data_IF_231190139437
#
_entry.id   IF_231190139437
#
_cell.length_a   1.000
_cell.length_b   1.000
_cell.length_c   1.000
_cell.angle_alpha   90.00
_cell.angle_beta   90.00
_cell.angle_gamma   90.00
#
_symmetry.space_group_name_H-M   'P 1'
#
loop_
_entity.id
_entity.type
_entity.pdbx_description
1 polymer ?
#
# COMPACT_ATOMS: atom_id res chain seq x y z
N UNK A 1 39.61 -18.26 -44.42
CA UNK A 1 39.99 -18.02 -42.99
C UNK A 1 39.49 -16.94 -42.32
N UNK A 2 38.31 -17.49 -41.92
CA UNK A 2 37.62 -15.92 -41.14
C UNK A 2 37.59 -16.04 -40.12
N UNK A 3 38.09 -15.12 -39.05
CA UNK A 3 38.47 -15.21 -37.98
C UNK A 3 36.97 -14.95 -37.17
N UNK A 4 36.30 -15.79 -36.41
CA UNK A 4 35.23 -15.80 -35.73
C UNK A 4 35.77 -14.87 -34.70
N UNK A 5 35.05 -13.84 -33.78
CA UNK A 5 35.44 -12.71 -33.08
C UNK A 5 34.15 -13.54 -31.97
N UNK A 6 35.05 -13.79 -30.82
CA UNK A 6 33.85 -14.19 -29.62
C UNK A 6 33.56 -13.65 -29.40
N UNK A 7 31.99 -13.14 -29.19
CA UNK A 7 31.44 -11.61 -27.95
C UNK A 7 31.82 -12.23 -26.86
N UNK A 8 32.96 -11.23 -26.29
CA UNK A 8 33.04 -11.12 -24.72
C UNK A 8 32.17 -11.05 -23.74
N UNK A 9 32.20 -12.23 -22.83
CA UNK A 9 31.00 -13.03 -22.06
C UNK A 9 31.18 -11.57 -21.36
N UNK A 10 30.52 -10.74 -20.79
CA UNK A 10 29.77 -10.02 -20.18
C UNK A 10 30.16 -10.51 -18.40
N UNK A 11 30.46 -10.34 -17.35
CA UNK A 11 30.51 -11.48 -16.11
C UNK A 11 29.02 -11.18 -15.63
N UNK A 12 28.87 -12.06 -15.22
CA UNK A 12 27.31 -11.98 -13.89
C UNK A 12 26.73 -10.56 -13.14
N UNK A 13 25.77 -10.34 -12.85
CA UNK A 13 25.29 -9.25 -12.06
C UNK A 13 26.18 -9.56 -10.84
N UNK A 14 26.00 -10.76 -10.26
CA UNK A 14 25.81 -11.29 -8.95
C UNK A 14 27.77 -11.18 -8.75
N UNK A 15 28.85 -11.09 -10.08
CA UNK A 15 30.24 -11.29 -9.56
C UNK A 15 30.39 -10.16 -9.77
N UNK A 16 29.66 -8.81 -10.32
CA UNK A 16 30.07 -7.42 -10.26
C UNK A 16 29.44 -6.30 -9.26
N UNK A 17 28.31 -7.26 -8.27
CA UNK A 17 27.93 -6.04 -7.64
C UNK A 17 28.25 -6.19 -5.86
N UNK A 18 28.42 -5.31 -5.33
CA UNK A 18 28.02 -4.91 -3.66
C UNK A 18 27.72 -3.97 -3.08
N UNK A 19 26.55 -5.04 -2.25
CA UNK A 19 25.44 -3.50 -1.63
C UNK A 19 26.61 -2.84 -0.87
N UNK A 20 25.85 -1.55 -1.04
CA UNK A 20 26.62 -0.35 -0.17
C UNK A 20 25.38 0.11 1.53
N UNK A 21 24.45 -0.03 0.44
CA UNK A 21 23.33 0.13 1.70
C UNK A 21 21.73 -0.44 1.42
N UNK A 22 20.84 -0.15 2.06
CA UNK A 22 19.20 -0.36 1.59
C UNK A 22 18.91 -0.18 2.41
N UNK A 23 17.46 0.42 2.21
CA UNK A 23 16.41 0.45 3.04
C UNK A 23 15.31 -0.15 3.32
N UNK A 24 14.49 -0.22 3.82
CA UNK A 24 13.09 -0.81 3.84
C UNK A 24 11.31 0.20 4.85
N UNK A 25 10.34 0.32 4.23
CA UNK A 25 9.54 0.67 4.45
C UNK A 25 8.82 0.15 6.02
N UNK A 26 8.95 0.86 7.05
CA UNK A 26 7.74 0.58 8.11
C UNK A 26 6.27 -0.50 7.97
N UNK A 27 6.39 -1.20 7.22
CA UNK A 27 4.92 -1.33 6.39
C UNK A 27 4.67 -2.40 6.54
N UNK A 28 5.57 -3.25 6.83
CA UNK A 28 4.93 -5.04 6.65
C UNK A 28 3.67 -5.44 7.27
N UNK A 29 3.30 -5.03 7.79
CA UNK A 29 1.81 -5.05 8.95
C UNK A 29 0.80 -4.59 7.81
N UNK A 30 1.00 -3.70 7.21
CA UNK A 30 0.32 -3.12 5.74
C UNK A 30 -0.36 -4.16 4.76
N UNK A 31 1.30 -4.87 4.55
CA UNK A 31 1.23 -6.30 3.37
C UNK A 31 2.12 -5.83 1.81
N UNK A 32 2.81 -5.01 2.39
CA UNK A 32 3.76 -4.30 1.27
C UNK A 32 4.36 -3.36 2.24
N UNK A 33 5.85 -3.41 1.50
CA UNK A 33 7.45 -2.88 1.38
C UNK A 33 7.94 -2.34 0.75
N UNK A 34 8.21 -1.17 0.50
CA UNK A 34 8.88 -0.29 -0.59
C UNK A 34 10.30 -0.64 0.28
N UNK A 35 11.55 -0.52 -0.70
CA UNK A 35 12.61 -1.21 -0.10
C UNK A 35 13.36 -0.18 -1.40
N UNK A 36 14.86 0.51 -1.01
CA UNK A 36 15.88 1.04 -2.04
C UNK A 36 17.16 0.44 -1.70
N UNK A 37 17.57 -0.45 -2.39
CA UNK A 37 19.15 -0.90 -2.43
C UNK A 37 19.63 0.13 -2.87
N UNK A 38 21.26 0.25 -2.75
CA UNK A 38 22.18 0.78 -3.58
C UNK A 38 23.55 0.03 -3.62
N UNK A 39 23.76 -0.50 -5.10
CA UNK A 39 25.30 -1.01 -5.21
C UNK A 39 25.95 -0.58 -5.90
N UNK A 40 27.25 -1.51 -5.53
CA UNK A 40 28.39 -0.94 -6.54
C UNK A 40 28.41 -1.78 -7.65
N UNK A 41 28.67 -1.29 -8.86
CA UNK A 41 29.08 -2.21 -9.65
C UNK A 41 30.56 -1.97 -10.12
N UNK A 42 31.00 -3.40 -10.50
CA UNK A 42 32.11 -3.22 -10.91
C UNK A 42 33.44 -2.22 -10.06
N UNK A 43 33.31 -2.14 -8.86
CA UNK A 43 34.09 -1.18 -7.64
C UNK A 43 33.96 0.16 -7.95
N UNK A 44 33.58 0.66 -9.13
CA UNK A 44 32.90 2.31 -9.61
C UNK A 44 32.19 3.12 -9.90
N UNK A 45 30.99 2.33 -10.56
CA UNK A 45 29.93 2.85 -10.73
C UNK A 45 28.55 2.39 -9.60
N UNK A 46 27.90 3.32 -9.59
CA UNK A 46 26.73 3.15 -8.32
C UNK A 46 25.32 3.27 -8.89
N UNK A 47 24.41 1.95 -8.94
CA UNK A 47 23.07 2.13 -9.50
C UNK A 47 22.08 1.85 -8.51
N UNK A 48 21.13 2.40 -8.32
CA UNK A 48 19.78 2.02 -7.17
C UNK A 48 18.59 1.57 -7.73
N UNK A 49 17.91 0.63 -6.99
CA UNK A 49 17.59 -0.94 -7.45
C UNK A 49 16.15 -0.48 -5.98
N UNK A 50 15.01 -0.13 -6.85
CA UNK A 50 13.39 0.52 -5.58
C UNK A 50 12.80 -0.77 -6.41
N UNK A 51 12.28 -1.61 -5.48
CA UNK A 51 11.39 -2.57 -5.35
C UNK A 51 10.09 -1.76 -4.75
N UNK A 52 8.65 -2.37 -4.73
CA UNK A 52 7.54 -2.36 -4.39
C UNK A 52 7.30 -3.94 -4.13
N UNK A 53 7.67 -4.71 -2.95
CA UNK A 53 7.06 -6.29 -2.31
C UNK A 53 5.91 -5.99 -1.64
N UNK A 54 4.54 -6.73 -2.59
CA UNK A 54 3.74 -7.13 -2.20
C UNK A 54 3.67 -8.30 -1.31
N UNK A 55 3.47 -8.59 -0.28
CA UNK A 55 3.14 -9.89 0.60
C UNK A 55 1.52 -10.50 0.51
N UNK A 56 0.69 -9.74 -0.55
CA UNK A 56 -1.05 -10.10 -0.29
C UNK A 56 -0.64 -10.76 -2.02
N UNK A 57 -0.68 -9.82 -2.87
CA UNK A 57 -1.17 -10.30 -4.25
C UNK A 57 -0.15 -11.16 -5.27
N UNK A 58 0.93 -9.69 -5.34
CA UNK A 58 2.11 -9.85 -6.44
C UNK A 58 3.04 -10.16 -6.28
N UNK A 59 3.34 -10.33 -4.77
CA UNK A 59 4.93 -10.85 -4.55
C UNK A 59 6.16 -9.49 -4.86
N UNK A 60 6.35 -9.46 -5.91
CA UNK A 60 7.36 -8.18 -6.64
C UNK A 60 6.47 -7.53 -7.11
N UNK A 61 5.74 -6.58 -7.19
CA UNK A 61 5.07 -5.86 -7.75
C UNK A 61 5.29 -4.52 -8.55
N UNK A 62 6.59 -4.01 -7.93
CA UNK A 62 7.19 -3.04 -9.25
C UNK A 62 8.80 -3.15 -8.59
N UNK A 63 9.62 -2.90 -9.80
CA UNK A 63 11.06 -3.04 -9.67
C UNK A 63 11.57 -2.01 -10.59
N UNK A 64 12.31 -0.95 -10.20
CA UNK A 64 13.06 -0.19 -11.35
C UNK A 64 14.75 0.33 -10.94
N UNK A 65 14.92 -0.04 -11.79
CA UNK A 65 16.65 0.48 -11.79
C UNK A 65 17.87 1.48 -12.02
N UNK A 66 18.03 2.73 -11.50
CA UNK A 66 18.63 3.95 -12.24
C UNK A 66 19.65 4.18 -11.44
N UNK A 67 20.54 4.79 -12.53
CA UNK A 67 21.89 5.31 -12.22
C UNK A 67 21.97 6.46 -11.15
N UNK A 68 23.10 6.17 -10.24
CA UNK A 68 23.01 7.10 -9.15
C UNK A 68 23.23 8.90 -9.32
N UNK A 69 23.68 9.32 -10.89
CA UNK A 69 23.79 10.39 -11.56
C UNK A 69 22.14 10.94 -11.55
N UNK A 70 21.64 10.11 -11.43
CA UNK A 70 19.55 10.44 -12.11
C UNK A 70 19.07 10.88 -10.31
N UNK A 71 19.61 11.81 -9.76
CA UNK A 71 18.91 12.08 -8.38
C UNK A 71 17.61 12.59 -8.49
N UNK A 72 17.35 13.68 -8.75
CA UNK A 72 16.04 14.00 -8.93
C UNK A 72 14.93 12.77 -9.48
N UNK A 73 15.31 12.18 -10.37
CA UNK A 73 14.05 11.03 -10.66
C UNK A 73 14.14 9.61 -9.55
N UNK A 74 15.40 9.38 -9.21
CA UNK A 74 15.50 8.56 -7.67
C UNK A 74 14.56 8.88 -6.69
N UNK A 75 14.12 10.23 -5.95
CA UNK A 75 13.49 10.93 -5.28
C UNK A 75 12.08 10.77 -5.60
N UNK A 76 12.20 11.25 -7.09
CA UNK A 76 10.84 10.85 -7.11
C UNK A 76 9.93 9.91 -7.24
N UNK A 77 10.94 9.22 -8.19
CA UNK A 77 10.15 7.59 -7.79
C UNK A 77 10.29 6.70 -6.43
N UNK A 78 11.44 6.88 -5.86
CA UNK A 78 11.11 6.97 -4.11
C UNK A 78 9.37 7.39 -3.84
N UNK A 79 8.85 8.92 -4.02
CA UNK A 79 7.69 9.53 -3.45
C UNK A 79 7.13 8.74 -4.17
N UNK A 80 6.99 8.32 -5.24
CA UNK A 80 5.60 7.99 -6.15
C UNK A 80 5.13 6.26 -5.47
N UNK A 81 6.33 5.27 -5.27
CA UNK A 81 6.48 3.76 -5.03
C UNK A 81 6.08 4.11 -3.58
N UNK A 82 6.60 5.07 -2.81
CA UNK A 82 6.29 4.68 -1.24
C UNK A 82 5.73 5.73 -0.36
N UNK A 83 5.54 7.07 -1.24
CA UNK A 83 4.72 7.90 -0.33
C UNK A 83 3.44 7.70 0.10
N UNK A 84 2.91 6.41 -0.33
CA UNK A 84 1.30 6.43 -0.05
C UNK A 84 1.38 5.48 1.03
N UNK A 85 2.49 4.53 1.20
CA UNK A 85 2.56 3.31 1.85
C UNK A 85 2.15 3.68 3.82
N UNK A 86 2.60 4.50 4.35
CA UNK A 86 2.31 5.33 5.47
C UNK A 86 3.34 4.95 6.41
N UNK A 87 4.24 4.67 5.38
CA UNK A 87 5.63 4.26 6.68
C UNK A 87 7.31 4.51 6.40
N UNK A 88 8.29 5.52 7.12
CA UNK A 88 9.14 5.93 7.34
C UNK A 88 10.28 4.85 6.64
N UNK A 89 11.25 5.04 6.49
CA UNK A 89 12.59 4.41 5.78
C UNK A 89 13.22 3.53 7.37
N UNK A 90 14.03 2.87 7.10
CA UNK A 90 14.60 1.23 8.33
C UNK A 90 15.81 1.49 7.63
N UNK A 91 17.13 1.33 7.90
CA UNK A 91 18.16 0.47 7.51
C UNK A 91 17.86 -0.43 7.46
N UNK A 92 18.61 -1.60 6.24
CA UNK A 92 18.53 -3.25 6.32
C UNK A 92 19.89 -3.60 6.25
N UNK A 93 20.08 -4.67 6.53
CA UNK A 93 21.10 -5.94 6.09
C UNK A 93 21.24 -6.46 4.87
N UNK A 94 22.02 -6.58 4.06
CA UNK A 94 22.11 -7.81 2.94
C UNK A 94 21.16 -8.60 2.81
N UNK A 95 21.42 -9.55 4.41
CA UNK A 95 21.12 -10.37 4.89
C UNK A 95 19.08 -11.06 4.94
N UNK A 96 18.55 -9.48 5.34
CA UNK A 96 17.25 -8.50 5.62
C UNK A 96 16.89 -8.19 4.18
N UNK A 97 17.57 -7.79 3.58
CA UNK A 97 17.06 -7.15 2.48
C UNK A 97 17.00 -8.86 1.38
N UNK A 98 17.83 -9.92 1.60
CA UNK A 98 17.77 -10.95 0.78
C UNK A 98 16.56 -11.91 1.04
N UNK A 99 16.36 -12.27 2.42
CA UNK A 99 14.98 -12.60 3.55
C UNK A 99 13.81 -12.00 2.59
N UNK A 100 13.73 -10.23 2.75
CA UNK A 100 12.13 -9.51 1.71
C UNK A 100 11.90 -10.16 0.72
N UNK A 101 13.45 -9.96 -0.19
CA UNK A 101 13.14 -10.37 -1.73
C UNK A 101 12.57 -11.30 -1.46
N UNK A 102 12.91 -13.28 -1.09
CA UNK A 102 12.42 -14.40 -1.28
C UNK A 102 11.29 -14.46 -0.76
N UNK A 103 11.13 -14.08 0.17
CA UNK A 103 9.75 -14.32 0.95
C UNK A 103 8.45 -13.49 -0.06
N UNK A 104 8.61 -12.19 -0.39
CA UNK A 104 7.73 -11.79 -0.94
C UNK A 104 7.53 -12.37 -3.01
N UNK A 105 9.11 -12.57 -3.51
CA UNK A 105 8.68 -13.53 -4.45
C UNK A 105 8.30 -14.74 -4.30
N UNK A 106 8.09 -15.46 -2.63
CA UNK A 106 7.35 -16.73 -2.87
C UNK A 106 5.90 -16.93 -2.98
N UNK A 107 5.01 -15.53 -2.68
CA UNK A 107 3.65 -15.04 -2.92
C UNK A 107 3.17 -15.40 -4.33
N UNK A 108 3.65 -14.87 -5.61
CA UNK A 108 3.72 -15.16 -6.76
C UNK A 108 4.59 -15.09 -7.52
N UNK A 109 5.55 -16.32 -7.50
CA UNK A 109 6.98 -16.42 -8.48
C UNK A 109 6.89 -16.41 -9.65
N UNK A 110 5.65 -16.13 -10.58
CA UNK A 110 4.98 -16.15 -12.34
C UNK A 110 4.64 -15.39 -12.42
N UNK A 111 4.65 -13.86 -11.44
CA UNK A 111 4.25 -12.41 -11.75
C UNK A 111 4.95 -12.12 -12.68
N UNK A 112 4.51 -11.81 -13.75
CA UNK A 112 4.91 -10.48 -15.22
C UNK A 112 6.33 -9.73 -14.71
N UNK A 113 6.15 -9.04 -13.41
CA UNK A 113 7.11 -8.19 -13.09
C UNK A 113 8.35 -9.08 -12.43
N UNK A 114 8.37 -10.34 -11.61
CA UNK A 114 9.14 -10.94 -11.22
C UNK A 114 9.80 -11.58 -12.29
N UNK A 115 9.30 -11.79 -13.51
CA UNK A 115 10.13 -12.59 -14.37
C UNK A 115 10.86 -12.25 -15.54
N UNK A 116 10.51 -10.80 -15.83
CA UNK A 116 11.11 -10.20 -17.41
C UNK A 116 12.40 -9.53 -16.12
N UNK A 117 12.14 -8.93 -15.67
CA UNK A 117 12.80 -7.35 -15.10
C UNK A 117 13.65 -7.80 -13.66
N UNK A 118 12.68 -8.34 -13.11
CA UNK A 118 13.35 -8.79 -11.45
C UNK A 118 14.14 -9.66 -11.49
N UNK A 119 14.18 -11.11 -12.23
CA UNK A 119 14.74 -12.31 -12.07
C UNK A 119 16.24 -12.56 -12.45
N UNK A 120 16.68 -12.11 -13.96
CA UNK A 120 18.14 -11.45 -14.35
C UNK A 120 19.22 -10.87 -13.45
N UNK A 121 18.46 -9.88 -12.65
CA UNK A 121 19.01 -9.21 -11.51
C UNK A 121 18.80 -9.79 -9.90
N UNK A 122 18.01 -10.38 -9.61
CA UNK A 122 18.53 -10.88 -8.18
C UNK A 122 18.20 -12.15 -8.27
N UNK A 123 18.39 -13.13 -9.64
CA UNK A 123 18.24 -14.18 -8.74
C UNK A 123 19.10 -15.29 -8.03
N UNK A 124 20.41 -14.23 -7.97
CA UNK A 124 21.64 -14.42 -7.36
C UNK A 124 21.07 -14.75 -5.50
N UNK A 125 20.40 -13.25 -5.48
CA UNK A 125 20.06 -13.07 -3.85
C UNK A 125 18.82 -14.29 -3.75
N UNK A 126 18.11 -14.66 -4.69
CA UNK A 126 17.02 -15.95 -4.24
C UNK A 126 17.98 -16.78 -3.75
N UNK A 127 19.37 -17.55 -4.40
CA UNK A 127 20.00 -18.29 -4.27
C UNK A 127 20.55 -18.41 -3.28
N UNK A 128 21.06 -16.79 -2.69
CA UNK A 128 21.84 -16.90 -1.53
C UNK A 128 21.16 -17.02 -0.34
N UNK A 129 20.02 -16.46 -0.74
CA UNK A 129 18.55 -16.89 0.62
C UNK A 129 18.54 -18.10 1.00
N UNK A 130 18.42 -19.30 -0.37
CA UNK A 130 18.19 -20.64 -0.04
C UNK A 130 18.92 -21.50 0.22
N UNK A 131 20.27 -20.78 0.22
CA UNK A 131 21.29 -21.61 0.87
C UNK A 131 21.91 -21.38 2.55
N UNK A 132 21.47 -19.59 2.76
CA UNK A 132 22.26 -19.29 4.31
C UNK A 132 20.31 -18.90 4.84
N UNK A 133 19.27 -18.44 4.47
CA UNK A 133 18.40 -17.86 5.24
C UNK A 133 18.34 -16.93 5.94
N UNK A 134 17.21 -16.44 6.58
CA UNK A 134 17.14 -15.58 8.00
C UNK A 134 16.96 -16.68 9.09
N UNK A 135 17.90 -16.35 10.08
CA UNK A 135 17.03 -17.22 11.29
C UNK A 135 15.88 -16.33 12.04
N UNK A 136 15.31 -17.30 12.17
CA UNK A 136 13.76 -16.63 12.84
C UNK A 136 13.71 -15.93 14.03
N UNK A 137 14.58 -15.80 14.91
CA UNK A 137 14.80 -14.52 15.58
C UNK A 137 14.99 -13.18 14.71
N UNK A 138 16.27 -13.26 14.26
CA UNK A 138 16.31 -12.08 12.96
C UNK A 138 15.51 -11.42 12.42
N UNK A 139 14.34 -12.64 11.84
CA UNK A 139 13.02 -12.23 10.75
C UNK A 139 12.44 -11.35 11.91
N UNK A 140 12.43 -12.26 12.94
CA UNK A 140 11.33 -11.64 14.13
C UNK A 140 11.65 -10.22 14.00
N UNK A 141 13.11 -10.12 14.58
CA UNK A 141 13.92 -9.00 15.03
C UNK A 141 13.56 -7.52 13.64
N UNK A 142 13.17 -8.42 12.42
CA UNK A 142 13.64 -7.48 11.34
C UNK A 142 11.72 -7.12 11.42
N UNK A 143 10.67 -7.84 11.46
CA UNK A 143 9.41 -7.85 11.25
C UNK A 143 9.19 -6.93 12.90
N UNK A 144 9.72 -7.08 13.98
CA UNK A 144 9.70 -5.74 14.44
C UNK A 144 9.44 -3.93 14.52
N UNK A 145 10.96 -4.09 13.47
CA UNK A 145 11.70 -2.80 12.94
C UNK A 145 10.57 -2.33 11.51
N UNK A 146 9.96 -3.19 10.60
CA UNK A 146 9.16 -2.98 9.62
C UNK A 146 7.69 -3.13 10.18
N UNK A 147 7.33 -3.44 10.58
CA UNK A 147 5.57 -3.48 11.66
C UNK A 147 5.44 -2.08 12.13
N UNK A 148 4.42 -1.41 11.63
CA UNK A 148 4.20 -0.78 12.33
C UNK A 148 3.96 -1.62 13.93
N UNK A 149 4.20 -0.62 14.79
CA UNK A 149 4.04 -1.27 16.37
C UNK A 149 2.61 -0.75 16.81
N UNK A 150 1.40 -1.73 17.20
CA UNK A 150 0.27 -1.57 17.47
C UNK A 150 0.11 -1.39 18.22
N UNK A 151 -0.52 -0.05 19.02
CA UNK A 151 -0.59 0.41 20.43
C UNK A 151 -2.19 0.25 20.59
N UNK A 152 -3.22 0.05 19.77
CA UNK A 152 -4.62 -0.14 20.35
C UNK A 152 -4.90 -1.72 20.24
N UNK A 153 -5.97 -2.00 21.15
CA UNK A 153 -6.62 -2.89 20.39
C UNK A 153 -7.30 -3.39 19.15
N UNK A 154 -7.71 -1.87 18.85
CA UNK A 154 -8.17 -1.85 17.18
C UNK A 154 -7.25 -2.13 16.51
N UNK A 155 -6.15 -1.67 16.30
CA UNK A 155 -4.79 -1.68 15.73
C UNK A 155 -4.58 -3.12 15.38
N UNK A 156 -4.24 -3.97 16.65
CA UNK A 156 -4.39 -5.07 16.56
C UNK A 156 -5.21 -6.11 15.78
N UNK A 157 -6.26 -5.82 16.05
CA UNK A 157 -7.41 -6.47 15.59
C UNK A 157 -7.37 -6.53 14.20
N UNK A 158 -7.85 -4.91 13.63
CA UNK A 158 -7.30 -5.55 12.04
C UNK A 158 -6.30 -5.54 11.23
N UNK A 159 -5.10 -5.18 11.67
CA UNK A 159 -3.65 -5.44 11.60
C UNK A 159 -3.95 -7.26 11.09
N UNK A 160 -4.35 -8.08 12.42
CA UNK A 160 -4.63 -9.37 12.04
C UNK A 160 -5.54 -9.74 11.23
N UNK A 161 -6.88 -9.34 10.82
CA UNK A 161 -7.85 -9.55 10.08
C UNK A 161 -7.10 -9.45 9.19
N UNK A 162 -6.72 -8.32 8.30
CA UNK A 162 -6.21 -8.03 7.46
C UNK A 162 -4.87 -9.09 6.55
N UNK A 163 -3.71 -9.61 7.74
CA UNK A 163 -2.85 -10.84 7.59
C UNK A 163 -3.70 -11.98 7.22
N UNK A 164 -5.10 -12.47 8.06
CA UNK A 164 -5.55 -13.62 8.26
C UNK A 164 -6.49 -13.79 6.37
N UNK A 165 -6.55 -12.15 6.20
CA UNK A 165 -7.41 -12.68 4.82
C UNK A 165 -6.32 -12.31 3.80
N UNK A 166 -5.07 -11.68 3.70
CA UNK A 166 -4.06 -12.11 2.91
C UNK A 166 -3.54 -12.98 2.61
N UNK A 167 -4.01 -13.92 3.79
CA UNK A 167 -3.24 -15.68 3.73
C UNK A 167 -1.35 -14.97 4.21
N UNK A 168 -1.45 -13.74 5.27
CA UNK A 168 -0.23 -13.33 5.53
C UNK A 168 0.47 -14.35 6.76
N UNK A 169 1.05 -15.24 6.52
CA UNK A 169 1.49 -16.67 7.72
C UNK A 169 2.06 -16.24 8.67
N UNK A 170 3.02 -15.33 8.21
CA UNK A 170 4.00 -14.80 9.14
C UNK A 170 3.50 -13.44 9.80
N UNK A 171 2.84 -12.56 9.43
CA UNK A 171 1.99 -11.67 9.89
C UNK A 171 1.12 -12.16 11.12
N UNK A 172 0.33 -13.10 10.80
CA UNK A 172 -0.82 -13.81 11.58
C UNK A 172 0.49 -14.42 13.20
N UNK A 173 1.13 -14.52 12.84
CA UNK A 173 2.09 -15.42 14.09
C UNK A 173 3.07 -14.47 14.19
N UNK A 174 3.00 -12.98 13.82
CA UNK A 174 3.62 -12.15 14.74
C UNK A 174 2.54 -11.38 15.34
N UNK A 175 1.77 -11.29 15.11
CA UNK A 175 0.26 -10.48 15.57
C UNK A 175 -0.51 -11.46 16.67
N UNK A 176 -0.54 -12.87 16.57
CA UNK A 176 -0.71 -13.72 17.48
C UNK A 176 -0.43 -15.09 17.19
N UNK A 177 -1.14 -16.07 18.29
CA UNK A 177 -0.95 -17.39 18.16
C UNK A 177 -1.89 -18.13 17.14
N UNK A 178 -0.96 -19.41 16.36
CA UNK A 178 -1.81 -20.05 14.68
C UNK A 178 -2.95 -20.27 15.69
N UNK A 179 -4.15 -20.22 14.96
CA UNK A 179 -5.36 -20.45 14.68
C UNK A 179 -5.54 -21.52 13.48
N UNK A 180 -5.27 -22.92 14.46
CA UNK A 180 -5.90 -23.84 12.84
C UNK A 180 -7.44 -24.02 13.38
N UNK A 181 -7.98 -23.16 12.56
CA UNK A 181 -9.54 -23.15 12.51
C UNK A 181 -9.73 -23.74 11.10
N UNK A 182 -10.09 -24.61 10.22
CA UNK A 182 -10.18 -24.93 8.66
C UNK A 182 -11.67 -23.77 8.26
N UNK A 183 -12.51 -23.64 9.38
CA UNK A 183 -13.40 -21.94 8.68
C UNK A 183 -12.73 -21.18 8.33
N UNK A 184 -11.56 -20.70 8.75
CA UNK A 184 -10.61 -19.92 8.26
C UNK A 184 -10.10 -19.43 6.67
N UNK A 185 -9.81 -21.19 7.00
CA UNK A 185 -9.50 -21.50 5.25
C UNK A 185 -10.42 -20.75 4.01
N UNK A 186 -10.52 -20.30 3.36
CA UNK A 186 -10.79 -19.63 1.95
C UNK A 186 -10.23 -19.11 0.95
N UNK A 187 -10.34 -18.48 -0.09
CA UNK A 187 -9.60 -17.98 -1.17
C UNK A 187 -9.03 -16.43 -0.13
N UNK A 188 -7.88 -16.00 -1.36
CA UNK A 188 -7.10 -15.17 -0.58
C UNK A 188 -8.27 -13.39 -0.73
N UNK A 189 -8.34 -12.89 0.21
CA UNK A 189 -9.15 -11.72 0.44
C UNK A 189 -8.56 -10.59 0.57
N UNK A 190 -9.16 -8.88 0.18
CA UNK A 190 -8.74 -8.19 0.92
C UNK A 190 -10.04 -7.15 1.95
N UNK A 191 -9.32 -7.29 2.92
CA UNK A 191 -10.38 -6.69 3.81
C UNK A 191 -10.91 -5.14 3.86
N UNK A 192 -12.07 -5.00 3.31
CA UNK A 192 -12.47 -3.63 2.74
C UNK A 192 -12.89 -2.55 3.90
N UNK A 193 -13.20 -3.38 4.91
CA UNK A 193 -14.20 -2.88 6.16
C UNK A 193 -14.16 -3.80 7.57
N UNK A 194 -13.50 -3.45 8.89
CA UNK A 194 -14.02 -3.81 9.73
C UNK A 194 -14.37 -3.32 10.95
N UNK A 195 -15.61 -4.02 11.65
CA UNK A 195 -16.50 -3.12 12.75
C UNK A 195 -15.61 -4.23 14.36
N UNK A 196 -14.68 -3.66 15.15
CA UNK A 196 -14.60 -4.30 15.96
C UNK A 196 -15.69 -3.65 16.96
N UNK A 197 -16.06 -4.92 18.16
CA UNK A 197 -17.17 -4.63 19.53
C UNK A 197 -16.84 -4.93 20.21
N UNK A 198 -16.68 -4.71 21.63
CA UNK A 198 -16.31 -5.43 22.69
C UNK A 198 -17.22 -6.41 23.15
N UNK A 199 -16.46 -7.80 23.54
CA UNK A 199 -17.51 -8.79 23.79
C UNK A 199 -18.38 -8.66 25.46
N UNK A 200 -18.67 -9.85 25.65
CA UNK A 200 -18.96 -10.03 27.19
C UNK A 200 -18.45 -9.80 28.71
N UNK A 201 -17.18 -10.54 28.13
CA UNK A 201 -16.32 -10.42 28.99
C UNK A 201 -14.80 -9.30 28.45
N UNK A 202 -14.29 -9.04 29.40
CA UNK A 202 -13.09 -8.40 29.27
C UNK A 202 -11.47 -9.37 28.07
N UNK A 203 -11.47 -8.55 27.14
CA UNK A 203 -10.37 -9.59 26.30
C UNK A 203 -11.00 -10.16 24.97
N UNK A 204 -12.76 -9.82 25.02
CA UNK A 204 -13.42 -10.84 24.28
C UNK A 204 -13.67 -9.77 23.04
N UNK A 205 -13.67 -9.59 22.18
CA UNK A 205 -14.07 -8.87 20.72
C UNK A 205 -14.60 -9.53 19.77
N UNK A 206 -15.86 -9.08 19.05
CA UNK A 206 -16.30 -9.33 18.36
C UNK A 206 -15.77 -8.29 16.68
N UNK A 207 -16.05 -9.06 15.70
CA UNK A 207 -15.34 -8.49 14.73
C UNK A 207 -16.48 -8.67 13.63
N UNK A 208 -16.62 -7.63 13.00
CA UNK A 208 -17.57 -7.78 11.71
C UNK A 208 -16.42 -7.11 10.19
N UNK A 209 -15.94 -8.32 9.12
CA UNK A 209 -15.52 -7.77 8.50
C UNK A 209 -16.40 -8.00 6.83
N UNK A 210 -15.86 -7.03 6.27
CA UNK A 210 -16.35 -7.00 4.98
C UNK A 210 -15.26 -7.51 4.17
N UNK A 211 -14.98 -8.22 2.98
CA UNK A 211 -13.91 -8.77 2.35
C UNK A 211 -14.30 -8.56 1.23
N UNK A 212 -13.66 -8.50 0.40
CA UNK A 212 -13.70 -8.89 -1.57
C UNK A 212 -12.32 -10.01 -2.18
N UNK A 213 -12.92 -11.05 -2.39
CA UNK A 213 -11.83 -11.77 -3.40
C UNK A 213 -12.98 -11.87 -4.92
N UNK A 214 -12.11 -12.92 -5.79
CA UNK A 214 -12.28 -13.35 -6.96
C UNK A 214 -13.59 -13.95 -6.95
N UNK A 215 -14.56 -14.33 -6.15
CA UNK A 215 -15.80 -15.03 -5.73
C UNK A 215 -16.80 -13.83 -5.54
N UNK A 216 -16.65 -12.60 -5.33
CA UNK A 216 -17.09 -11.39 -5.05
C UNK A 216 -16.88 -11.09 -3.21
N UNK A 217 -18.49 -10.33 -3.02
CA UNK A 217 -18.18 -9.83 -1.48
C UNK A 217 -18.85 -10.66 -0.14
N UNK A 218 -18.35 -11.09 1.22
CA UNK A 218 -18.50 -11.23 1.43
C UNK A 218 -17.94 -10.65 3.39
N UNK A 219 -19.41 -10.67 4.32
CA UNK A 219 -19.54 -10.86 5.65
C UNK A 219 -19.03 -11.86 6.40
N UNK A 220 -17.81 -11.46 7.35
CA UNK A 220 -17.15 -12.42 8.39
C UNK A 220 -17.23 -11.71 9.74
N UNK A 221 -17.97 -13.13 10.58
CA UNK A 221 -18.17 -12.53 11.63
C UNK A 221 -17.06 -12.96 12.53
N UNK A 222 -16.41 -12.81 13.18
CA UNK A 222 -15.22 -13.38 14.26
C UNK A 222 -15.64 -13.08 15.61
N UNK A 223 -15.04 -14.20 16.78
CA UNK A 223 -14.45 -13.93 17.85
C UNK A 223 -13.48 -13.84 17.92
N UNK A 224 -12.73 -12.89 18.59
CA UNK A 224 -11.56 -12.74 19.07
C UNK A 224 -11.32 -12.97 20.58
N UNK A 225 -10.25 -13.27 21.09
CA UNK A 225 -9.64 -13.33 22.26
C UNK A 225 -8.26 -12.26 22.08
N UNK A 226 -7.95 -11.57 22.90
CA UNK A 226 -6.99 -10.97 23.18
C UNK A 226 -6.17 -11.03 24.45
N UNK A 227 -5.01 -10.81 24.48
CA UNK A 227 -3.87 -10.66 26.40
C UNK A 227 -4.32 -9.56 26.67
N UNK A 228 -4.62 -9.32 27.63
CA UNK A 228 -5.02 -8.34 28.49
C UNK A 228 -4.06 -7.97 28.85
N UNK A 229 -2.36 -8.13 28.77
CA UNK A 229 -1.37 -7.48 29.42
C UNK A 229 -0.82 -6.90 28.49
N UNK A 230 -0.35 -5.49 27.68
CA UNK A 230 0.39 -5.31 26.78
C UNK A 230 1.85 -6.27 26.69
N UNK A 231 1.99 -6.81 25.66
CA UNK A 231 2.63 -7.44 25.08
C UNK A 231 3.76 -6.99 25.36
N UNK A 232 5.20 -7.98 25.61
CA UNK A 232 6.90 -7.45 25.37
C UNK A 232 6.49 -7.77 22.88
N UNK A 233 7.75 -7.54 22.77
CA UNK A 233 8.30 -7.63 21.45
C UNK A 233 8.74 -9.19 21.40
N UNK A 234 7.47 -10.00 20.11
CA UNK A 234 6.63 -9.68 19.44
C UNK A 234 5.15 -9.37 20.09
N UNK A 235 4.07 -8.65 19.49
CA UNK A 235 2.48 -8.27 20.12
C UNK A 235 2.31 -9.53 19.50
N UNK A 236 2.51 -10.45 20.06
CA UNK A 236 1.29 -11.95 20.05
C UNK A 236 0.19 -11.69 20.99
N UNK A 237 -1.30 -10.59 20.43
CA UNK A 237 -1.57 -10.33 21.45
C UNK A 237 -2.90 -11.11 20.97
N UNK A 238 -3.28 -11.53 19.66
CA UNK A 238 -4.63 -12.47 19.36
C UNK A 238 -4.17 -14.10 19.91
N UNK A 239 -4.63 -14.33 20.69
CA UNK A 239 -5.10 -15.57 21.23
C UNK A 239 -6.13 -16.66 20.97
N UNK A 240 -7.08 -16.17 20.30
CA UNK A 240 -7.84 -16.89 19.33
C UNK A 240 -8.47 -16.06 18.53
N UNK A 241 -8.76 -16.50 17.29
CA UNK A 241 -9.41 -16.03 16.30
C UNK A 241 -11.01 -17.52 15.87
N UNK A 242 -12.28 -17.24 15.97
CA UNK A 242 -13.52 -18.14 15.81
C UNK A 242 -14.27 -17.67 14.66
N UNK A 243 -14.01 -18.21 13.35
CA UNK A 243 -15.17 -17.74 12.66
C UNK A 243 -16.62 -18.22 12.90
N UNK A 244 -17.55 -17.59 13.06
CA UNK A 244 -18.88 -17.59 13.41
C UNK A 244 -19.62 -18.14 12.56
N UNK A 245 -19.60 -16.60 11.59
CA UNK A 245 -20.61 -16.78 10.33
C UNK A 245 -19.84 -16.09 9.17
N UNK A 246 -20.21 -16.61 8.22
CA UNK A 246 -19.83 -15.93 7.02
C UNK A 246 -21.11 -16.06 5.92
N UNK A 247 -21.16 -14.62 5.22
CA UNK A 247 -22.20 -14.22 4.28
C UNK A 247 -22.18 -13.76 3.10
N UNK A 248 -22.32 -14.41 1.72
CA UNK A 248 -22.13 -13.57 0.81
C UNK A 248 -23.27 -12.47 0.58
N UNK A 249 -22.33 -11.65 0.18
CA UNK A 249 -23.32 -9.88 0.14
C UNK A 249 -23.06 -9.64 -1.62
N UNK A 250 -24.23 -9.05 -1.89
CA UNK A 250 -24.31 -8.74 -3.28
C UNK A 250 -23.30 -7.13 -3.14
N UNK A 251 -22.76 -6.83 -4.71
CA UNK A 251 -22.18 -5.53 -4.68
C UNK A 251 -22.76 -4.38 -4.65
N UNK A 252 -24.08 -4.33 -4.25
CA UNK A 252 -25.31 -3.30 -4.31
C UNK A 252 -24.89 -3.12 -2.46
N UNK A 253 -24.92 -4.44 -1.64
CA UNK A 253 -24.95 -4.44 -0.01
C UNK A 253 -23.86 -4.01 -0.18
N UNK A 254 -22.37 -4.41 -0.26
CA UNK A 254 -21.17 -4.27 -0.11
C UNK A 254 -21.16 -2.52 -0.05
N UNK A 255 -21.44 -1.70 -1.25
CA UNK A 255 -21.52 -0.41 -0.89
C UNK A 255 -22.39 0.39 -0.11
N UNK A 256 -23.37 -0.43 0.25
CA UNK A 256 -24.28 0.78 1.39
C UNK A 256 -23.37 0.61 2.52
N UNK A 257 -22.64 -0.85 3.10
CA UNK A 257 -21.86 -0.81 4.16
C UNK A 257 -20.68 -0.14 3.81
N UNK A 258 -19.93 0.29 3.11
CA UNK A 258 -18.66 0.76 2.94
C UNK A 258 -18.70 2.45 2.81
N UNK A 259 -20.37 3.31 2.58
CA UNK A 259 -20.80 4.11 2.41
C UNK A 259 -20.04 5.12 3.40
N UNK A 260 -19.60 5.94 3.22
CA UNK A 260 -19.28 7.22 3.63
C UNK A 260 -19.45 8.49 3.21
N UNK A 261 -20.49 9.47 3.60
CA UNK A 261 -20.65 10.95 3.03
C UNK A 261 -19.04 11.40 2.36
N UNK A 262 -19.24 11.78 0.99
CA UNK A 262 -17.62 11.83 0.25
C UNK A 262 -18.49 13.73 0.14
N UNK A 263 -17.34 14.74 0.34
CA UNK A 263 -17.24 16.30 0.71
C UNK A 263 -16.56 16.73 -0.75
N UNK A 264 -17.34 17.44 -1.62
CA UNK A 264 -16.27 17.87 -2.76
C UNK A 264 -16.14 19.25 -2.93
N UNK A 265 -15.20 19.80 -3.13
CA UNK A 265 -14.74 21.05 -3.51
C UNK A 265 -14.59 21.37 -5.09
N UNK A 266 -14.99 22.10 -5.82
CA UNK A 266 -14.92 22.39 -7.24
C UNK A 266 -14.30 23.18 -7.45
N UNK A 267 -13.22 23.95 -8.17
CA UNK A 267 -13.03 24.52 -8.65
C UNK A 267 -12.64 24.70 -10.57
N UNK A 268 -12.37 25.65 -10.88
CA UNK A 268 -12.21 26.28 -12.39
C UNK A 268 -10.65 26.97 -12.52
N UNK A 269 -10.23 25.99 -13.58
CA UNK A 269 -8.50 26.22 -13.64
C UNK A 269 -8.32 27.28 -14.83
N UNK A 270 -7.55 28.27 -14.24
CA UNK A 270 -7.49 29.41 -15.36
C UNK A 270 -6.13 29.17 -15.41
N UNK A 271 -5.38 28.84 -15.21
CA UNK A 271 -3.65 28.30 -16.09
C UNK A 271 -3.52 27.48 -16.65
N UNK A 272 -3.61 27.02 -18.31
CA UNK A 272 -3.37 26.00 -18.73
C UNK A 272 -2.16 25.22 -18.65
N UNK A 273 -1.23 26.24 -18.04
CA UNK A 273 -0.10 25.07 -17.73
C UNK A 273 -0.20 24.00 -16.07
N UNK A 274 -1.96 24.22 -15.35
CA UNK A 274 -2.15 23.91 -14.07
C UNK A 274 -1.25 22.46 -13.98
N UNK A 275 -1.29 21.28 -14.72
CA UNK A 275 -1.26 20.17 -14.51
C UNK A 275 -0.26 19.85 -14.26
N UNK A 276 0.81 20.76 -15.43
CA UNK A 276 2.26 20.34 -15.24
C UNK A 276 2.97 20.96 -13.64
N UNK A 277 2.41 22.30 -13.15
CA UNK A 277 2.83 22.61 -11.93
C UNK A 277 2.31 21.77 -10.64
N UNK A 278 1.06 21.40 -10.63
CA UNK A 278 0.14 20.40 -9.59
C UNK A 278 0.93 19.12 -9.71
N UNK A 279 1.38 18.13 -10.64
CA UNK A 279 2.32 17.16 -10.50
C UNK A 279 3.54 17.21 -9.90
N UNK A 280 4.47 18.40 -10.28
CA UNK A 280 5.62 19.13 -10.02
C UNK A 280 5.48 19.35 -8.36
N UNK A 281 4.30 19.61 -8.05
CA UNK A 281 3.90 20.56 -6.11
C UNK A 281 3.37 19.28 -5.63
N UNK A 282 3.01 18.02 -6.22
CA UNK A 282 2.77 17.47 -5.22
C UNK A 282 3.46 15.40 -5.99
N UNK A 283 4.58 15.30 -6.17
CA UNK A 283 5.02 14.07 -7.15
C UNK A 283 4.81 12.85 -6.39
N UNK A 284 4.01 12.86 -4.88
CA UNK A 284 3.32 11.82 -4.31
C UNK A 284 2.10 11.00 -4.91
N UNK A 285 1.42 11.69 -5.24
CA UNK A 285 0.09 11.55 -5.71
C UNK A 285 0.24 10.54 -6.77
N UNK A 286 -1.12 9.42 -7.02
CA UNK A 286 -0.72 8.26 -7.79
C UNK A 286 -1.92 8.77 -8.93
N UNK A 287 -1.14 8.68 -10.41
CA UNK A 287 -2.08 9.44 -11.28
C UNK A 287 -2.98 7.76 -11.69
N UNK A 288 -4.28 8.41 -12.15
CA UNK A 288 -5.21 7.05 -12.84
C UNK A 288 -5.78 8.02 -14.02
N UNK A 289 -5.14 7.73 -15.25
CA UNK A 289 -6.15 8.34 -16.62
C UNK A 289 -7.59 7.55 -17.07
N UNK A 290 -8.33 8.65 -17.03
CA UNK A 290 -9.69 8.22 -17.74
C UNK A 290 -10.32 8.93 -18.37
N UNK A 291 -11.11 8.79 -19.36
CA UNK A 291 -11.62 9.49 -20.97
C UNK A 291 -11.96 10.79 -20.56
N UNK A 292 -12.28 11.48 -19.35
CA UNK A 292 -13.03 12.55 -19.26
C UNK A 292 -11.67 13.67 -18.36
N UNK A 293 -10.29 13.23 -18.57
CA UNK A 293 -9.91 13.52 -17.07
C UNK A 293 -8.63 12.63 -16.56
N UNK A 294 -8.07 12.91 -15.64
CA UNK A 294 -6.95 12.89 -14.81
C UNK A 294 -7.34 12.74 -13.20
N UNK A 295 -6.89 11.16 -12.83
CA UNK A 295 -7.61 11.18 -11.22
C UNK A 295 -6.37 11.32 -10.60
N UNK A 296 -6.03 12.21 -9.87
CA UNK A 296 -4.71 11.81 -8.92
C UNK A 296 -5.11 11.42 -7.20
N UNK A 297 -4.50 10.63 -6.61
CA UNK A 297 -5.21 10.34 -5.43
C UNK A 297 -3.94 10.28 -4.52
N UNK A 298 -4.30 10.73 -2.95
CA UNK A 298 -3.36 11.29 -2.37
C UNK A 298 -3.67 9.99 -0.93
N UNK A 299 -2.53 9.41 -0.47
CA UNK A 299 -3.36 8.76 0.01
C UNK A 299 -2.44 9.38 2.25
N UNK A 300 -2.67 8.91 3.06
CA UNK A 300 -2.43 9.19 4.17
C UNK A 300 -0.96 9.08 4.17
N UNK A 301 -0.32 9.90 5.50
CA UNK A 301 1.19 9.85 5.73
C UNK A 301 1.11 8.16 6.54
N UNK A 302 0.26 8.56 7.35
CA UNK A 302 0.03 7.14 8.85
C UNK A 302 -1.19 6.58 8.37
N UNK A 303 -1.34 5.77 9.19
CA UNK A 303 -2.38 4.46 9.34
C UNK A 303 -3.01 4.74 10.74
N UNK A 304 -3.10 5.55 11.10
CA UNK A 304 -3.86 6.18 12.54
C UNK A 304 -5.05 5.59 12.57
N UNK A 305 -5.66 5.57 11.25
CA UNK A 305 -7.46 5.20 11.01
C UNK A 305 -6.89 3.79 11.53
N UNK A 306 -6.60 2.80 11.56
CA UNK A 306 -6.58 1.46 11.74
C UNK A 306 -6.64 1.54 13.53
N UNK A 307 -6.34 2.76 13.88
CA UNK A 307 -7.26 2.47 15.33
C UNK A 307 -8.65 2.69 15.86
N UNK A 308 -9.13 3.31 14.97
CA UNK A 308 -10.54 3.42 15.10
C UNK A 308 -11.51 1.71 14.95
N UNK A 309 -12.38 2.33 16.14
CA UNK A 309 -13.02 1.09 16.00
C UNK A 309 -14.24 0.25 14.69
N UNK A 310 -13.83 1.34 13.50
CA UNK A 310 -14.44 0.80 12.43
C UNK A 310 -13.16 1.14 11.39
N UNK A 311 -12.66 0.39 11.06
CA UNK A 311 -11.73 0.52 9.81
C UNK A 311 -12.43 0.27 7.95
N UNK A 312 -11.70 1.46 7.63
CA UNK A 312 -12.04 1.25 6.13
C UNK A 312 -10.95 1.28 5.43
N UNK A 313 -10.53 0.15 4.75
CA UNK A 313 -9.62 0.56 3.47
C UNK A 313 -9.61 1.35 2.55
N UNK A 314 -10.62 2.11 2.20
CA UNK A 314 -10.73 3.30 1.97
C UNK A 314 -10.22 4.66 2.60
N UNK A 315 -9.98 4.89 4.27
CA UNK A 315 -9.42 5.37 5.43
C UNK A 315 -7.71 5.70 4.51
N UNK A 316 -7.18 4.84 3.91
CA UNK A 316 -6.17 4.87 3.32
C UNK A 316 -5.90 6.21 2.85
N UNK A 317 -6.95 6.94 2.01
CA UNK A 317 -6.75 7.78 1.34
C UNK A 317 -7.18 9.04 2.06
N UNK A 318 -6.19 10.21 1.92
CA UNK A 318 -6.52 11.23 2.35
C UNK A 318 -7.34 12.22 1.76
N UNK A 319 -7.19 12.46 0.07
CA UNK A 319 -8.32 13.54 -0.76
C UNK A 319 -7.78 12.47 -2.44
N UNK A 320 -8.80 12.68 -3.19
CA UNK A 320 -8.59 12.62 -4.99
C UNK A 320 -8.64 13.78 -5.60
N UNK A 321 -8.10 13.92 -6.12
CA UNK A 321 -8.16 15.06 -7.21
C UNK A 321 -8.56 14.51 -8.38
N UNK A 322 -9.53 15.00 -9.24
CA UNK A 322 -9.59 15.06 -10.72
C UNK A 322 -9.53 16.20 -11.50
N UNK A 323 -8.63 16.01 -12.40
CA UNK A 323 -8.46 17.09 -13.16
C UNK A 323 -9.26 17.10 -14.83
N UNK A 324 -10.48 17.47 -14.82
CA UNK A 324 -10.89 17.21 -16.18
C UNK A 324 -10.58 17.89 -17.51
N UNK A 325 -11.24 17.42 -18.66
CA UNK A 325 -11.06 18.26 -20.21
C UNK A 325 -11.75 19.40 -19.80
N UNK A 326 -12.85 19.86 -19.19
CA UNK A 326 -12.85 21.11 -19.20
C UNK A 326 -12.50 21.98 -18.24
N UNK A 327 -11.38 21.74 -18.00
CA UNK A 327 -10.63 22.71 -17.13
C UNK A 327 -10.94 23.05 -15.96
N UNK A 328 -11.74 21.83 -15.04
CA UNK A 328 -11.97 21.82 -13.63
C UNK A 328 -11.21 21.09 -13.02
N UNK A 329 -11.40 21.00 -11.65
CA UNK A 329 -10.59 20.67 -10.66
C UNK A 329 -11.69 20.06 -9.52
N UNK A 330 -11.56 18.37 -9.22
CA UNK A 330 -12.47 18.12 -7.98
C UNK A 330 -11.71 17.57 -7.15
N UNK A 331 -12.21 17.72 -5.97
CA UNK A 331 -11.20 17.58 -5.01
C UNK A 331 -12.04 16.71 -4.14
N UNK A 332 -11.78 15.39 -3.59
CA UNK A 332 -12.61 14.73 -2.99
C UNK A 332 -12.33 14.38 -1.32
N UNK A 333 -12.98 13.79 -0.61
CA UNK A 333 -12.58 13.55 0.58
C UNK A 333 -13.81 13.17 1.85
N UNK A 334 -13.05 12.80 2.64
CA UNK A 334 -14.61 11.64 3.40
C UNK A 334 -14.73 12.52 4.58
N UNK A 335 -13.98 14.07 4.85
CA UNK A 335 -14.49 14.51 5.98
C UNK A 335 -14.15 16.13 5.26
N UNK A 336 -14.83 17.04 6.45
CA UNK A 336 -14.55 18.56 5.83
C UNK A 336 -13.34 18.97 6.24
N UNK A 337 -12.68 18.13 7.30
CA UNK A 337 -11.65 19.45 8.13
C UNK A 337 -9.99 19.08 7.03
N UNK A 338 -10.35 17.76 5.95
CA UNK A 338 -9.35 17.16 5.00
C UNK A 338 -9.33 18.42 3.91
N UNK A 339 -10.51 18.69 3.49
CA UNK A 339 -10.58 19.36 1.97
C UNK A 339 -10.43 21.16 2.51
N UNK A 340 -10.65 21.38 3.96
CA UNK A 340 -10.10 23.14 4.68
C UNK A 340 -8.44 22.92 4.62
N UNK A 341 -7.71 22.02 5.07
CA UNK A 341 -6.64 21.48 4.81
C UNK A 341 -5.86 22.11 3.35
N UNK A 342 -6.69 21.41 2.69
CA UNK A 342 -6.71 21.10 0.65
C UNK A 342 -6.86 22.57 0.12
N UNK A 343 -7.98 23.09 0.54
CA UNK A 343 -8.25 24.52 0.39
C UNK A 343 -6.96 25.41 0.84
N UNK A 344 -6.72 25.31 1.75
CA UNK A 344 -5.65 26.39 2.72
C UNK A 344 -4.18 25.84 2.27
N UNK A 345 -3.64 24.74 1.32
CA UNK A 345 -2.52 24.96 0.85
C UNK A 345 -2.98 25.29 -0.59
N UNK A 346 -3.98 24.96 -1.30
CA UNK A 346 -3.93 25.78 -2.76
C UNK A 346 -4.11 27.72 -2.51
N UNK A 347 -4.78 27.59 -1.38
CA UNK A 347 -4.59 29.24 -0.88
C UNK A 347 -3.18 29.84 -0.92
N UNK A 348 -2.54 29.16 -0.18
CA UNK A 348 -1.04 29.62 0.58
C UNK A 348 0.06 28.83 -0.44
N UNK A 349 -0.62 28.22 -1.50
CA UNK A 349 0.59 27.26 -2.47
C UNK A 349 0.90 28.43 -3.70
N UNK A 350 1.64 27.60 -4.39
CA UNK A 350 2.21 28.07 -6.07
C UNK A 350 0.95 28.04 -6.68
N UNK A 351 -0.34 27.11 -6.32
CA UNK A 351 -1.20 27.01 -7.36
C UNK A 351 -2.48 28.16 -6.77
N UNK A 352 -1.79 28.71 -5.88
CA UNK A 352 -3.10 29.77 -5.85
C UNK A 352 -3.73 30.47 -7.25
N UNK A 353 -2.75 30.99 -8.29
CA UNK A 353 -3.36 31.95 -8.90
C UNK A 353 -4.01 30.89 -10.45
N UNK A 354 -3.52 29.76 -10.05
CA UNK A 354 -4.49 28.68 -11.15
C UNK A 354 -5.79 28.26 -10.74
N UNK A 355 -6.16 28.51 -9.63
CA UNK A 355 -7.30 27.88 -9.11
C UNK A 355 -8.46 28.77 -8.68
N UNK A 356 -9.77 29.23 -9.32
CA UNK A 356 -11.04 29.78 -8.52
C UNK A 356 -11.53 28.68 -8.21
N UNK A 357 -12.14 28.65 -6.83
CA UNK A 357 -13.16 28.27 -6.17
C UNK A 357 -14.72 28.13 -6.29
N UNK A 358 -15.25 27.54 -7.00
CA UNK A 358 -16.84 27.27 -7.84
C UNK A 358 -17.66 27.07 -6.49
N UNK A 359 -17.55 26.24 -6.21
CA UNK A 359 -18.33 25.65 -5.02
C UNK A 359 -18.20 24.60 -4.44
N UNK A 360 -18.76 23.79 -3.28
CA UNK A 360 -18.83 23.05 -2.45
C UNK A 360 -19.73 22.21 -2.61
N UNK A 361 -20.01 20.61 -2.64
CA UNK A 361 -21.31 19.34 -2.50
C UNK A 361 -20.42 18.34 -1.40
N UNK A 362 -21.92 18.32 -1.06
CA UNK A 362 -21.83 16.70 -0.23
C UNK A 362 -22.61 15.94 -0.58
N UNK A 363 -22.13 14.31 -0.85
CA UNK A 363 -22.94 13.41 -1.11
C UNK A 363 -23.07 12.59 -0.19
N UNK A 364 -24.02 11.45 0.56
CA UNK A 364 -23.69 10.33 1.12
C UNK A 364 -23.72 8.92 0.30
N UNK A 365 -23.01 9.16 -0.97
CA UNK A 365 -23.20 8.39 -1.96
C UNK A 365 -21.47 8.77 -2.85
N UNK A 366 -20.74 7.61 -3.26
CA UNK A 366 -19.75 8.25 -3.79
C UNK A 366 -19.83 9.01 -5.31
N UNK A 367 -19.72 10.20 -5.54
CA UNK A 367 -20.59 11.05 -6.28
C UNK A 367 -19.30 11.23 -7.31
N UNK A 368 -17.93 11.72 -6.74
CA UNK A 368 -16.91 11.62 -7.96
C UNK A 368 -16.64 10.33 -8.86
N UNK A 369 -16.80 9.45 -8.25
CA UNK A 369 -16.34 8.01 -9.05
C UNK A 369 -17.27 7.68 -10.34
N UNK A 370 -18.71 8.19 -9.73
CA UNK A 370 -19.96 8.01 -10.31
C UNK A 370 -19.44 9.75 -11.71
N UNK A 371 -19.01 10.32 -11.59
CA UNK A 371 -19.22 11.23 -12.59
C UNK A 371 -17.72 10.82 -13.30
N UNK A 372 -16.54 10.76 -12.90
CA UNK A 372 -15.47 10.20 -13.38
C UNK A 372 -16.09 8.97 -14.36
N UNK A 373 -16.89 7.83 -14.23
CA UNK A 373 -17.49 6.91 -14.74
C UNK A 373 -18.55 7.49 -15.84
N UNK A 374 -19.15 8.68 -15.71
CA UNK A 374 -20.12 8.92 -16.57
C UNK A 374 -19.59 9.82 -18.26
N UNK A 375 -18.35 9.72 -17.84
CA UNK A 375 -17.57 10.18 -19.05
C UNK A 375 -17.81 11.57 -19.56
N UNK A 376 -18.92 12.25 -18.37
CA UNK A 376 -19.06 13.93 -19.35
C UNK A 376 -17.96 14.62 -18.42
N UNK A 377 -17.23 15.16 -19.38
CA UNK A 377 -16.28 16.58 -18.83
C UNK A 377 -16.59 17.48 -18.14
N UNK A 378 -17.61 17.70 -17.92
CA UNK A 378 -18.12 19.29 -17.19
C UNK A 378 -18.84 18.89 -15.94
N UNK A 379 -19.15 19.03 -14.55
CA UNK A 379 -19.47 18.28 -13.61
C UNK A 379 -20.59 18.84 -13.22
N UNK A 380 -20.87 20.36 -13.55
CA UNK A 380 -22.38 20.75 -13.61
C UNK A 380 -23.16 20.41 -15.06
N UNK A 381 -22.92 19.86 -16.18
CA UNK A 381 -23.23 19.07 -17.30
C UNK A 381 -23.96 17.57 -16.50
N UNK A 382 -22.98 16.91 -15.45
CA UNK A 382 -23.60 15.58 -15.18
C UNK A 382 -24.35 15.66 -13.82
N UNK A 383 -24.41 16.85 -12.82
CA UNK A 383 -25.53 16.95 -11.81
C UNK A 383 -26.64 17.46 -12.60
#
# INVERSE_FOLDING_TARGET
MGKVIEGRFTRPFSERVELIDAQATKTRLMGVVGVVARWRIDGSSTIFQLLHLDYEDYGIDAYDEFDALEKERIEQRIQEMTGGLGGGFEAITYQELAYLIATSHAVDPESPNAIYDFLPKFEFVLKDYEKNGLGTEAAIALFDRLGPCPETTCEHLHYYLMRLHGQDAEGILYLGDLVLDEKLDGPKSTLLKNVVKEGDKPGFYRCEALIENENGYFVRIFDLLIGMELPGHPPRWVKSCELKHQLAVSPVEASFMLRKTEYLSLYSILDPGFLADFEAAMPELMPNSYMAGDLFTEFNRDNAHVAEWIYYLNGDVFANYFVTEANQLLVAAFDQETLKIIEKRFADGHLSHALSKIGDFSADQPLLYDFINSGIADFFEYL
#
